data_IF_511744774474
#
_entry.id   IF_511744774474
#
_cell.length_a   1.000
_cell.length_b   1.000
_cell.length_c   1.000
_cell.angle_alpha   90.00
_cell.angle_beta   90.00
_cell.angle_gamma   90.00
#
_symmetry.space_group_name_H-M   'P 1'
#
loop_
_entity.id
_entity.type
_entity.pdbx_description
1 polymer ?
#
# COMPACT_ATOMS: atom_id res chain seq x y z
N UNK A 1 -8.10 27.56 4.55
CA UNK A 1 -7.86 26.32 3.52
C UNK A 1 -8.91 25.34 3.74
N UNK A 2 -9.25 25.52 2.96
CA UNK A 2 -10.71 24.50 2.53
C UNK A 2 -9.97 22.80 2.75
N UNK A 3 -10.84 21.95 3.76
CA UNK A 3 -10.49 20.33 3.83
C UNK A 3 -10.56 20.11 2.19
N UNK A 4 -9.59 19.07 1.41
CA UNK A 4 -10.27 18.29 0.60
C UNK A 4 -11.69 17.44 0.62
N UNK A 5 -12.41 17.85 -0.05
CA UNK A 5 -13.81 17.03 -0.44
C UNK A 5 -13.25 15.65 -0.89
N UNK A 6 -14.21 14.66 -0.53
CA UNK A 6 -13.33 12.72 -0.97
C UNK A 6 -13.98 12.62 -2.41
N UNK A 7 -14.58 13.85 -3.44
CA UNK A 7 -14.58 13.54 -4.71
C UNK A 7 -13.04 13.67 -5.41
N UNK A 8 -12.30 13.81 -5.26
CA UNK A 8 -11.07 14.73 -5.25
C UNK A 8 -9.70 13.78 -5.56
N UNK A 9 -9.83 11.99 -4.83
CA UNK A 9 -8.74 11.18 -4.36
C UNK A 9 -8.75 10.16 -5.45
N UNK A 10 -7.74 10.58 -6.14
CA UNK A 10 -7.23 9.42 -7.53
C UNK A 10 -5.89 8.92 -7.34
N UNK A 11 -5.60 8.27 -8.42
CA UNK A 11 -4.00 7.87 -8.24
C UNK A 11 -3.27 7.59 -9.90
N UNK A 12 -2.38 7.79 -9.90
CA UNK A 12 -1.27 7.38 -11.34
C UNK A 12 -0.24 6.59 -11.09
N UNK A 13 0.24 6.47 -11.95
CA UNK A 13 1.63 5.79 -11.97
C UNK A 13 2.91 6.87 -11.34
N UNK A 14 3.44 5.94 -10.74
CA UNK A 14 4.35 6.96 -10.15
C UNK A 14 5.43 7.16 -11.30
N UNK A 15 5.95 8.76 -10.97
CA UNK A 15 6.64 9.38 -11.94
C UNK A 15 8.03 9.88 -11.47
N UNK A 16 9.08 10.23 -12.26
CA UNK A 16 10.14 10.76 -12.21
C UNK A 16 9.71 12.11 -10.73
N UNK A 17 8.96 13.28 -11.15
CA UNK A 17 8.40 14.20 -10.58
C UNK A 17 8.33 14.07 -8.78
N UNK A 18 7.84 12.34 -8.88
CA UNK A 18 7.43 12.33 -7.37
C UNK A 18 8.28 11.95 -6.40
N UNK A 19 9.31 11.76 -7.15
CA UNK A 19 10.51 11.54 -6.17
C UNK A 19 10.72 12.02 -5.05
N UNK A 20 10.89 13.65 -4.96
CA UNK A 20 10.98 14.45 -3.70
C UNK A 20 9.72 13.94 -2.58
N UNK A 21 8.50 14.21 -3.26
CA UNK A 21 7.96 13.71 -2.52
C UNK A 21 7.40 12.12 -1.65
N UNK A 22 8.03 11.30 -2.40
CA UNK A 22 8.00 10.25 -1.69
C UNK A 22 9.65 10.24 -1.17
N UNK A 23 10.72 10.83 -1.26
CA UNK A 23 12.00 10.95 -0.13
C UNK A 23 11.75 11.92 1.03
N UNK A 24 10.18 12.57 0.92
CA UNK A 24 9.73 13.53 2.42
C UNK A 24 9.16 12.24 2.91
N UNK A 25 8.34 11.75 2.18
CA UNK A 25 7.44 10.65 2.87
C UNK A 25 8.47 9.60 4.13
N UNK A 26 9.42 9.39 3.08
CA UNK A 26 10.14 8.61 3.77
C UNK A 26 11.20 9.55 4.81
N UNK A 27 11.27 10.39 5.18
CA UNK A 27 12.39 11.10 6.07
C UNK A 27 10.98 11.86 6.92
N UNK A 28 9.96 11.47 7.08
CA UNK A 28 8.85 11.72 8.15
C UNK A 28 8.28 10.96 8.83
N UNK A 29 8.47 9.93 7.62
CA UNK A 29 8.03 8.30 8.76
C UNK A 29 9.29 7.64 8.99
N UNK A 30 10.19 7.74 8.71
CA UNK A 30 11.30 7.25 9.32
C UNK A 30 11.29 5.61 9.28
N UNK A 31 11.76 5.05 10.80
CA UNK A 31 11.40 3.72 10.66
C UNK A 31 10.55 2.85 10.05
N UNK A 32 9.31 2.90 10.06
CA UNK A 32 8.00 2.73 9.98
C UNK A 32 8.02 2.96 8.11
N UNK A 33 8.67 3.20 7.50
CA UNK A 33 8.58 2.73 5.97
C UNK A 33 10.06 2.27 5.48
N UNK A 34 10.77 2.00 6.55
CA UNK A 34 12.00 1.00 6.33
C UNK A 34 12.45 -0.10 5.12
N UNK A 35 11.14 -0.44 4.90
CA UNK A 35 11.54 -1.61 3.74
C UNK A 35 12.10 -0.66 2.63
N UNK A 36 11.47 0.37 2.12
CA UNK A 36 11.39 1.39 0.79
C UNK A 36 13.17 1.73 1.64
N UNK A 37 13.26 2.49 3.02
CA UNK A 37 14.22 3.25 3.06
C UNK A 37 15.25 2.94 4.44
N UNK A 38 15.96 3.06 4.22
CA UNK A 38 17.24 3.07 5.32
C UNK A 38 17.80 3.95 5.58
N UNK A 39 18.15 4.24 6.63
CA UNK A 39 18.80 5.15 7.24
C UNK A 39 19.72 6.23 6.63
N UNK A 40 19.52 7.28 6.02
CA UNK A 40 20.83 8.38 5.19
C UNK A 40 20.15 7.97 3.40
N UNK A 41 19.29 7.14 3.39
CA UNK A 41 19.12 7.60 2.07
C UNK A 41 18.78 9.00 1.28
N UNK A 42 19.44 9.13 -0.19
CA UNK A 42 19.18 10.15 -0.82
C UNK A 42 17.69 10.00 -1.89
N UNK A 43 17.46 11.32 -2.41
CA UNK A 43 16.45 10.82 -3.26
C UNK A 43 16.80 9.83 -4.74
N UNK A 44 17.96 9.92 -4.66
CA UNK A 44 18.21 9.24 -5.29
C UNK A 44 18.08 7.48 -5.41
N UNK A 45 18.81 7.33 -4.20
CA UNK A 45 18.46 5.87 -3.70
C UNK A 45 16.90 5.50 -3.57
N UNK A 46 16.09 6.70 -3.03
CA UNK A 46 14.03 6.46 -2.82
C UNK A 46 13.85 5.92 -4.41
N UNK A 47 14.48 6.40 -5.55
CA UNK A 47 14.22 6.09 -7.16
C UNK A 47 14.42 4.50 -7.22
N UNK A 48 15.57 4.56 -6.39
CA UNK A 48 16.43 2.88 -6.98
C UNK A 48 15.76 2.33 -6.05
N UNK A 49 15.06 2.55 -4.56
CA UNK A 49 14.31 1.36 -4.12
C UNK A 49 12.58 1.16 -4.54
N UNK A 50 12.06 2.35 -5.31
CA UNK A 50 10.69 2.05 -5.61
C UNK A 50 10.82 1.33 -7.09
N UNK A 51 11.76 1.55 -7.91
CA UNK A 51 12.36 1.10 -8.68
C UNK A 51 11.81 -0.83 -8.96
N UNK A 52 12.32 -1.17 -7.60
CA UNK A 52 12.31 -2.80 -7.69
C UNK A 52 11.08 -3.39 -7.43
N UNK A 53 10.31 -2.53 -7.24
CA UNK A 53 8.69 -2.80 -6.80
C UNK A 53 8.04 -3.14 -8.13
N UNK A 54 7.49 -3.93 -8.36
CA UNK A 54 6.25 -4.50 -9.95
C UNK A 54 5.61 -3.29 -10.42
N UNK A 55 4.86 -2.95 -9.30
CA UNK A 55 4.46 -1.73 -9.99
C UNK A 55 4.57 -0.84 -8.32
N UNK A 56 4.56 0.98 -9.18
CA UNK A 56 4.66 1.76 -7.70
C UNK A 56 3.43 2.64 -8.55
N UNK A 57 2.55 3.49 -7.63
CA UNK A 57 1.39 4.64 -8.06
C UNK A 57 1.61 5.98 -7.13
N UNK A 58 1.29 7.33 -7.57
CA UNK A 58 0.64 8.06 -6.46
C UNK A 58 -0.27 8.08 -6.33
N UNK A 59 -0.77 8.78 -5.49
CA UNK A 59 -2.24 8.72 -4.50
C UNK A 59 -2.08 10.06 -4.72
N UNK A 60 -3.13 10.77 -5.33
CA UNK A 60 -3.49 12.30 -5.52
C UNK A 60 -4.63 12.83 -4.72
N UNK A 61 -4.67 14.15 -4.21
CA UNK A 61 -5.62 15.13 -3.68
C UNK A 61 -6.09 16.04 -4.69
N UNK A 62 -7.22 15.87 -6.13
CA UNK A 62 -6.65 16.71 -6.49
C UNK A 62 -5.28 16.69 -7.53
N UNK A 63 -4.42 17.79 -8.06
CA UNK A 63 -3.30 17.37 -8.42
C UNK A 63 -1.99 17.12 -7.11
N UNK A 64 -2.17 17.45 -6.19
CA UNK A 64 -1.68 17.00 -4.90
C UNK A 64 -1.18 15.58 -4.69
N UNK A 65 -0.08 15.09 -4.79
CA UNK A 65 0.24 14.04 -4.21
C UNK A 65 0.32 13.98 -2.58
N UNK A 66 -0.11 13.04 -1.85
CA UNK A 66 -1.07 12.32 -0.56
C UNK A 66 -0.46 10.98 0.07
N UNK A 67 0.32 10.40 -0.96
CA UNK A 67 0.91 9.03 -0.62
C UNK A 67 1.10 8.10 -2.09
N UNK A 68 1.77 6.72 -1.44
CA UNK A 68 2.74 6.19 -2.85
C UNK A 68 2.15 4.75 -2.22
N UNK A 69 1.40 3.92 -2.93
CA UNK A 69 1.52 3.00 -2.65
C UNK A 69 2.36 1.67 -3.94
N UNK A 70 3.03 0.56 -3.21
CA UNK A 70 3.97 0.10 -4.19
C UNK A 70 3.34 -1.87 -3.88
N UNK A 71 3.49 -2.42 -5.04
CA UNK A 71 3.33 -3.45 -5.45
C UNK A 71 4.76 -4.42 -5.11
N UNK A 72 4.90 -5.19 -4.54
CA UNK A 72 6.26 -5.72 -4.56
C UNK A 72 6.13 -7.35 -4.84
N UNK A 73 6.72 -8.11 -5.58
CA UNK A 73 6.80 -9.62 -5.41
C UNK A 73 7.46 -10.33 -4.24
N UNK A 74 6.72 -11.18 -3.81
CA UNK A 74 7.57 -11.89 -2.43
C UNK A 74 6.72 -13.44 -2.44
N UNK A 75 8.39 -13.74 -2.48
CA UNK A 75 8.27 -15.31 -2.55
C UNK A 75 8.75 -15.73 -4.08
N UNK A 76 8.84 -16.86 -4.40
CA UNK A 76 9.54 -17.37 -6.00
C UNK A 76 8.68 -16.35 -6.88
N UNK A 77 9.41 -16.56 -7.92
CA UNK A 77 9.00 -15.88 -9.36
C UNK A 77 7.85 -16.91 -9.67
N UNK A 78 6.75 -16.29 -10.22
CA UNK A 78 5.58 -17.07 -10.65
C UNK A 78 4.45 -17.69 -9.65
N UNK A 79 4.89 -17.66 -8.53
CA UNK A 79 3.59 -17.94 -7.60
C UNK A 79 2.81 -16.82 -7.03
N UNK A 80 2.47 -15.80 -7.83
CA UNK A 80 1.43 -14.96 -8.30
C UNK A 80 1.36 -14.12 -6.52
N UNK A 81 2.13 -14.17 -6.07
CA UNK A 81 1.87 -13.60 -3.92
C UNK A 81 2.67 -12.12 -4.12
N UNK A 82 2.46 -11.28 -4.02
CA UNK A 82 2.88 -9.95 -4.19
C UNK A 82 2.48 -9.32 -2.66
N UNK A 83 3.66 -8.31 -2.35
CA UNK A 83 3.48 -7.52 -0.42
C UNK A 83 2.98 -5.72 -1.10
N UNK A 84 1.84 -5.90 -0.85
CA UNK A 84 1.41 -3.92 -0.82
C UNK A 84 1.65 -3.38 0.23
N UNK A 85 2.09 -2.39 -0.47
CA UNK A 85 2.34 -0.89 0.67
C UNK A 85 1.63 0.45 0.15
N UNK A 86 1.53 0.71 1.09
CA UNK A 86 0.84 2.31 1.00
C UNK A 86 1.49 3.26 2.06
N UNK A 87 1.94 4.16 2.17
CA UNK A 87 2.61 5.30 2.62
C UNK A 87 1.90 6.51 2.28
N UNK A 88 1.20 6.85 3.32
CA UNK A 88 0.63 8.41 3.36
C UNK A 88 1.21 9.65 4.26
N UNK A 89 0.35 10.71 4.07
CA UNK A 89 0.55 12.03 4.84
C UNK A 89 -0.22 11.53 5.81
N UNK A 90 0.44 12.12 7.15
CA UNK A 90 -0.01 11.29 8.25
C UNK A 90 -2.22 11.92 8.06
N UNK A 91 -2.79 12.96 7.62
CA UNK A 91 -3.80 13.49 8.14
C UNK A 91 -5.01 13.04 7.06
N UNK A 92 -4.50 12.37 6.03
CA UNK A 92 -4.89 11.74 4.51
C UNK A 92 -5.85 10.36 4.82
N UNK A 93 -5.65 9.39 5.50
CA UNK A 93 -5.91 8.09 6.35
C UNK A 93 -7.55 7.73 5.69
N UNK A 94 -8.07 8.86 5.92
CA UNK A 94 -9.61 8.63 5.73
C UNK A 94 -10.01 8.92 4.39
N UNK A 95 -9.62 9.92 3.67
CA UNK A 95 -9.71 10.11 1.86
C UNK A 95 -8.93 8.62 1.41
N UNK A 96 -7.87 8.15 1.93
CA UNK A 96 -7.24 7.06 1.25
C UNK A 96 -7.98 5.60 0.95
N UNK A 97 -8.44 5.67 2.34
CA UNK A 97 -9.25 4.70 2.07
C UNK A 97 -10.58 4.24 1.69
N UNK A 98 -10.89 5.05 0.82
CA UNK A 98 -11.67 5.44 -0.39
C UNK A 98 -11.06 4.55 -1.71
N UNK A 99 -10.11 5.05 -1.74
CA UNK A 99 -9.55 4.33 -3.12
C UNK A 99 -8.74 2.82 -3.41
N UNK A 100 -8.59 2.56 -1.46
CA UNK A 100 -8.16 1.16 -1.68
C UNK A 100 -8.40 0.15 -2.47
N UNK A 101 -10.33 -0.02 -2.56
CA UNK A 101 -10.68 -1.01 -3.59
C UNK A 101 -10.69 -1.12 -4.69
N UNK A 102 -10.25 0.25 -5.35
CA UNK A 102 -9.62 0.40 -6.75
C UNK A 102 -8.40 0.18 -6.89
N UNK A 103 -7.23 0.39 -6.04
CA UNK A 103 -6.12 -0.03 -5.96
C UNK A 103 -6.22 -1.29 -5.92
N UNK A 104 -6.81 -1.98 -5.28
CA UNK A 104 -6.43 -3.20 -5.21
C UNK A 104 -6.99 -3.97 -5.89
N UNK A 105 -8.15 -3.80 -6.79
CA UNK A 105 -8.65 -4.38 -7.75
C UNK A 105 -7.43 -3.91 -9.17
N UNK A 106 -6.99 -2.78 -9.49
CA UNK A 106 -5.85 -2.80 -10.28
C UNK A 106 -4.70 -3.97 -10.14
N UNK A 107 -3.90 -3.94 -9.13
CA UNK A 107 -3.39 -4.74 -8.87
C UNK A 107 -3.47 -6.21 -8.82
N UNK A 108 -4.56 -6.58 -9.17
CA UNK A 108 -5.19 -7.95 -9.39
C UNK A 108 -5.04 -8.29 -10.39
N UNK A 109 -5.96 -6.91 -11.79
CA UNK A 109 -5.75 -7.06 -12.85
C UNK A 109 -4.34 -7.57 -13.79
N UNK A 110 -3.06 -6.87 -12.79
CA UNK A 110 -1.92 -7.33 -13.13
C UNK A 110 -2.22 -8.94 -13.21
N UNK A 111 -1.85 -9.99 -14.47
CA UNK A 111 -1.83 -10.87 -14.56
C UNK A 111 -1.91 -12.35 -13.65
N UNK A 112 -0.81 -12.13 -13.02
CA UNK A 112 -0.28 -13.61 -12.32
C UNK A 112 -0.75 -12.77 -10.89
N UNK A 113 -0.95 -11.65 -10.55
CA UNK A 113 -1.49 -11.37 -8.62
C UNK A 113 -2.64 -12.50 -8.35
N UNK A 114 -2.35 -13.37 -7.78
CA UNK A 114 -3.03 -14.48 -6.76
C UNK A 114 -3.59 -14.05 -5.58
N UNK A 115 -2.42 -13.29 -4.59
CA UNK A 115 -2.88 -12.85 -3.35
C UNK A 115 -2.04 -11.79 -2.99
N UNK A 116 -2.23 -10.88 -2.33
CA UNK A 116 -1.95 -9.41 -1.61
C UNK A 116 -1.21 -9.87 -0.06
N UNK A 117 -0.13 -9.50 -0.06
CA UNK A 117 0.12 -9.20 1.66
C UNK A 117 0.03 -8.21 1.85
N UNK A 118 -0.27 -7.98 3.18
CA UNK A 118 -0.02 -6.52 3.74
C UNK A 118 0.50 -6.87 5.14
N UNK A 119 1.40 -6.18 5.34
CA UNK A 119 2.21 -6.04 6.85
C UNK A 119 2.01 -4.83 7.34
N UNK A 120 1.38 -4.80 8.60
CA UNK A 120 0.90 -3.32 9.71
C UNK A 120 1.67 -3.67 10.72
N UNK A 121 2.11 -2.62 11.44
CA UNK A 121 2.75 -2.38 12.62
C UNK A 121 1.75 -1.81 13.51
N UNK A 122 1.65 -2.41 14.91
CA UNK A 122 0.53 -1.67 15.84
C UNK A 122 0.52 -0.40 15.63
N UNK A 123 1.06 0.43 16.05
CA UNK A 123 0.66 2.57 15.59
C UNK A 123 0.57 2.60 13.87
N UNK A 124 0.18 1.77 13.01
CA UNK A 124 0.52 2.43 11.75
C UNK A 124 -1.63 2.51 11.91
N UNK A 125 -2.23 3.15 10.71
CA UNK A 125 -3.44 3.34 10.58
C UNK A 125 -3.75 2.46 9.47
N UNK A 126 -5.57 2.14 9.97
CA UNK A 126 -6.16 1.00 9.26
C UNK A 126 -6.25 1.54 8.07
N UNK A 127 -5.73 1.07 6.98
CA UNK A 127 -5.62 1.81 5.54
C UNK A 127 -6.68 1.03 4.51
N UNK A 128 -6.70 -0.59 4.96
CA UNK A 128 -7.88 -1.71 4.07
C UNK A 128 -9.21 -0.98 3.80
N UNK A 129 -9.90 -0.26 4.46
CA UNK A 129 -10.92 0.70 4.58
C UNK A 129 -11.60 -0.78 4.24
N UNK A 130 -13.09 0.12 3.35
CA UNK A 130 -14.16 -0.89 3.18
C UNK A 130 -13.52 -2.97 2.74
N UNK A 131 -12.59 -2.92 2.24
CA UNK A 131 -12.15 -4.34 2.00
C UNK A 131 -11.27 -4.91 3.51
N UNK A 132 -11.43 -4.05 4.31
CA UNK A 132 -10.88 -5.12 5.40
C UNK A 132 -11.29 -6.38 5.93
N UNK A 133 -12.59 -6.38 6.01
CA UNK A 133 -13.19 -7.87 6.09
C UNK A 133 -12.80 -8.78 5.31
N UNK A 134 -12.29 -8.55 4.49
CA UNK A 134 -11.54 -9.46 3.04
C UNK A 134 -10.45 -9.98 3.34
N UNK A 135 -10.00 -9.39 4.16
CA UNK A 135 -8.31 -9.67 4.36
C UNK A 135 -8.59 -10.86 5.75
N UNK A 136 -7.39 -11.80 5.56
CA UNK A 136 -7.58 -12.32 6.89
C UNK A 136 -5.66 -12.58 7.00
N UNK A 137 -5.89 -11.98 8.99
CA UNK A 137 -4.71 -12.18 9.20
C UNK A 137 -4.10 -13.38 10.05
N UNK A 138 -2.91 -13.77 8.92
CA UNK A 138 -2.14 -15.18 9.06
C UNK A 138 -1.33 -15.41 9.98
N UNK A 139 -0.60 -14.24 10.46
CA UNK A 139 0.90 -14.26 11.12
C UNK A 139 0.82 -12.92 12.00
N UNK A 140 1.30 -13.21 13.18
CA UNK A 140 1.43 -11.85 14.32
C UNK A 140 2.59 -12.02 15.06
N UNK A 141 3.59 -11.06 15.06
CA UNK A 141 4.69 -10.86 15.10
C UNK A 141 4.82 -9.59 16.47
N UNK A 142 4.84 -10.53 17.78
CA UNK A 142 4.89 -9.36 18.50
C UNK A 142 5.69 -8.50 19.21
N UNK A 143 6.70 -8.47 18.54
CA UNK A 143 7.89 -7.70 19.20
C UNK A 143 9.24 -8.00 17.70
N UNK A 144 8.25 -7.40 16.76
CA UNK A 144 9.06 -7.31 15.57
C UNK A 144 10.07 -6.53 15.34
N UNK A 145 10.04 -4.74 15.96
CA UNK A 145 10.64 -4.37 15.22
C UNK A 145 10.55 -2.95 16.37
N UNK A 146 12.14 -2.38 16.49
CA UNK A 146 12.07 -1.49 17.64
C UNK A 146 12.01 0.16 17.07
N UNK A 147 11.18 0.81 17.52
CA UNK A 147 10.89 2.07 17.54
C UNK A 147 10.72 2.89 18.39
N UNK A 148 11.90 3.93 18.34
CA UNK A 148 11.75 4.91 19.13
C UNK A 148 11.79 4.20 20.62
N UNK A 149 12.71 3.40 20.90
CA UNK A 149 13.02 2.47 22.02
C UNK A 149 12.10 1.78 22.76
N UNK A 150 10.51 1.53 22.20
CA UNK A 150 9.62 0.32 22.30
C UNK A 150 9.50 -0.89 20.78
N UNK A 151 9.73 -1.83 21.35
CA UNK A 151 9.12 -2.92 20.70
C UNK A 151 7.71 -2.74 19.62
N UNK A 152 7.79 -2.85 19.32
CA UNK A 152 6.21 -2.93 18.19
C UNK A 152 6.10 -4.24 17.39
N UNK A 153 4.49 -4.81 17.63
CA UNK A 153 4.23 -6.05 17.05
C UNK A 153 3.95 -5.75 15.41
N UNK A 154 3.92 -6.76 14.50
CA UNK A 154 3.98 -7.07 13.00
C UNK A 154 2.61 -7.88 12.81
N UNK A 155 1.54 -7.24 12.52
CA UNK A 155 0.65 -8.53 11.90
C UNK A 155 0.68 -8.46 10.53
N UNK A 156 0.58 -9.51 9.78
CA UNK A 156 1.06 -9.52 8.37
C UNK A 156 -0.29 -10.82 7.86
N UNK A 157 -1.55 -9.98 6.80
CA UNK A 157 -2.62 -10.21 6.12
C UNK A 157 -2.47 -10.47 5.17
N UNK A 158 -3.32 -11.48 4.53
CA UNK A 158 -3.65 -11.94 2.96
C UNK A 158 -4.86 -11.52 2.76
N UNK A 159 -4.86 -11.13 1.22
CA UNK A 159 -6.01 -10.75 0.78
C UNK A 159 -6.03 -11.94 -0.84
N UNK A 160 -7.04 -12.82 -1.06
CA UNK A 160 -6.73 -13.49 -2.16
C UNK A 160 -7.59 -12.81 -3.03
N UNK A 161 -7.69 -12.73 -4.37
CA UNK A 161 -8.37 -12.58 -5.69
C UNK A 161 -9.38 -13.04 -5.51
N UNK A 162 -9.58 -14.60 -5.65
CA UNK A 162 -11.08 -14.79 -5.49
C UNK A 162 -12.04 -14.60 -4.50
N UNK A 163 -11.71 -14.08 -3.35
CA UNK A 163 -12.36 -13.53 -2.32
C UNK A 163 -12.73 -11.73 -2.77
N UNK A 164 -11.58 -11.06 -3.63
CA UNK A 164 -12.36 -9.46 -3.85
C UNK A 164 -13.02 -9.99 -5.23
N UNK A 165 -12.98 -10.75 -5.96
CA UNK A 165 -13.47 -10.86 -7.12
C UNK A 165 -15.23 -11.31 -6.56
N UNK A 166 -15.01 -12.27 -6.08
CA UNK A 166 -16.86 -12.89 -5.44
C UNK A 166 -17.81 -11.32 -4.69
N UNK A 167 -17.26 -10.25 -3.86
CA UNK A 167 -17.39 -8.99 -3.18
C UNK A 167 -17.88 -8.34 -4.49
N UNK A 168 -16.82 -7.97 -5.15
CA UNK A 168 -16.92 -6.64 -6.06
C UNK A 168 -17.91 -7.04 -7.29
N UNK A 169 -17.95 -8.31 -7.52
CA UNK A 169 -18.68 -8.54 -8.71
C UNK A 169 -20.26 -9.90 -8.13
N UNK A 170 -21.24 -9.01 -7.32
CA UNK A 170 -22.03 -10.62 -6.93
C UNK A 170 -22.63 -10.64 -7.86
N UNK A 171 -23.03 -10.04 -9.11
CA UNK A 171 -23.68 -10.64 -10.16
C UNK A 171 -23.35 -11.21 -11.59
N UNK A 172 -22.31 -11.17 -11.63
CA UNK A 172 -21.65 -11.16 -12.94
C UNK A 172 -20.97 -12.37 -13.31
N UNK A 173 -21.64 -13.75 -14.28
CA UNK A 173 -21.36 -14.64 -14.90
C UNK A 173 -21.64 -16.13 -14.12
N UNK A 174 -22.40 -16.18 -14.24
CA UNK A 174 -23.16 -17.71 -13.99
C UNK A 174 -23.72 -17.70 -15.21
N UNK A 175 -23.36 -17.64 -16.82
CA UNK A 175 -23.81 -17.62 -17.79
C UNK A 175 -22.81 -18.87 -18.63
N UNK A 176 -23.71 -20.12 -18.52
CA UNK A 176 -23.77 -21.47 -19.80
C UNK A 176 -22.26 -21.74 -20.15
#
# INVERSE_FOLDING_TARGET
>A
MDSPTSSDVGWRLFEPSDVMFAYHLAAVLGPRWWSVTKNGMSPESTVAAISRFAAGVTILSGDMPIGIATLGQTGAAGTGVFDVKCVLEPDVVDLVSQVVPELLWSAFAMSDVRALYHSRFEGDPELRGTTLPLWVDEIHFPEYLLIEGRYEGMTQSVLHRDVLERTMMPDGIGGT
#
